data_IF_740207544511
#
_entry.id   IF_740207544511
#
_cell.length_a   1.000
_cell.length_b   1.000
_cell.length_c   1.000
_cell.angle_alpha   90.00
_cell.angle_beta   90.00
_cell.angle_gamma   90.00
#
_symmetry.space_group_name_H-M   'P 1'
#
loop_
_entity.id
_entity.type
_entity.pdbx_description
1 polymer ?
#
# COMPACT_ATOMS: atom_id res chain seq x y z
N UNK A 1 -4.87 7.57 6.17
CA UNK A 1 -4.45 7.12 4.35
C UNK A 1 -5.34 6.55 3.80
N UNK A 2 -5.61 6.50 2.57
CA UNK A 2 -6.75 7.40 1.73
C UNK A 2 -7.59 6.12 1.86
N UNK A 3 -8.39 5.40 2.38
CA UNK A 3 -9.83 4.60 2.41
C UNK A 3 -10.63 5.74 2.87
N UNK A 4 -11.72 5.67 1.57
CA UNK A 4 -13.20 6.77 1.78
C UNK A 4 -14.02 6.17 2.62
N UNK A 5 -14.09 4.82 2.50
CA UNK A 5 -15.09 3.79 3.18
C UNK A 5 -15.25 3.43 4.37
N UNK A 6 -14.14 3.31 4.96
CA UNK A 6 -13.39 2.86 6.14
C UNK A 6 -12.56 3.77 7.55
N UNK A 7 -12.92 4.99 6.60
CA UNK A 7 -12.29 6.01 7.64
C UNK A 7 -13.12 6.44 8.52
N UNK A 8 -12.40 6.41 9.71
CA UNK A 8 -12.66 7.35 10.97
C UNK A 8 -12.99 8.45 10.74
N UNK A 9 -13.74 9.09 10.68
CA UNK A 9 -14.39 10.52 10.90
C UNK A 9 -13.92 11.83 11.66
N UNK A 10 -13.69 11.13 12.66
CA UNK A 10 -13.04 11.70 14.00
C UNK A 10 -11.56 11.10 14.00
N UNK A 11 -10.40 11.16 13.81
CA UNK A 11 -9.15 11.04 14.34
C UNK A 11 -8.54 12.36 15.13
N UNK A 12 -9.17 12.73 16.59
CA UNK A 12 -8.33 13.37 17.20
C UNK A 12 -6.69 13.43 17.06
N UNK A 13 -6.21 14.38 16.21
CA UNK A 13 -4.91 14.34 15.98
C UNK A 13 -3.94 13.61 14.99
N UNK A 14 -4.73 13.68 14.12
CA UNK A 14 -4.04 12.92 12.64
C UNK A 14 -3.97 13.98 11.54
N UNK A 15 -2.63 14.10 10.92
CA UNK A 15 -3.00 15.29 9.89
C UNK A 15 -3.20 14.48 8.62
N UNK A 16 -4.30 14.42 7.84
CA UNK A 16 -5.08 13.99 6.60
C UNK A 16 -3.62 14.35 5.52
N UNK A 17 -2.92 13.24 5.06
CA UNK A 17 -2.47 13.09 3.72
C UNK A 17 -3.62 12.91 2.54
N UNK A 18 -3.49 13.60 1.67
CA UNK A 18 -4.23 13.65 0.44
C UNK A 18 -3.80 12.42 -0.21
N UNK A 19 -4.19 11.29 -0.46
CA UNK A 19 -3.78 10.31 -1.17
C UNK A 19 -5.35 9.90 -2.02
N UNK A 20 -5.21 9.78 -3.35
CA UNK A 20 -6.51 9.90 -4.38
C UNK A 20 -6.62 7.88 -4.01
N UNK A 21 -6.21 7.16 -3.60
CA UNK A 21 -6.61 6.04 -3.27
C UNK A 21 -6.30 5.51 -2.25
N UNK A 22 -6.39 4.08 -1.48
CA UNK A 22 -6.21 2.86 -0.64
C UNK A 22 -4.29 3.56 -0.48
N UNK A 23 -3.40 3.59 0.70
CA UNK A 23 -2.20 2.82 1.21
C UNK A 23 -2.58 1.61 0.84
N UNK A 24 -2.66 0.52 0.41
CA UNK A 24 -2.65 -0.99 -0.16
C UNK A 24 -1.72 -1.27 -1.36
N UNK A 25 -0.43 -2.19 -1.39
CA UNK A 25 0.40 -2.53 -2.44
C UNK A 25 0.79 -4.19 -1.79
N UNK A 26 0.27 -4.67 -2.84
CA UNK A 26 0.53 -6.36 -2.75
C UNK A 26 1.89 -6.73 -3.31
N UNK A 27 3.21 -6.45 -2.17
CA UNK A 27 4.41 -6.20 -2.36
C UNK A 27 5.08 -7.42 -2.87
N UNK A 28 4.58 -8.58 -2.44
CA UNK A 28 5.00 -10.00 -2.95
C UNK A 28 4.12 -10.77 -3.40
N UNK A 29 4.13 -11.67 -4.19
CA UNK A 29 3.07 -12.81 -5.00
C UNK A 29 4.15 -14.37 -4.57
N UNK A 30 4.16 -15.29 -3.64
CA UNK A 30 4.71 -16.52 -3.75
C UNK A 30 4.05 -17.22 -3.90
N UNK A 31 3.91 -18.48 -5.56
CA UNK A 31 3.14 -19.32 -6.01
C UNK A 31 3.52 -20.56 -6.58
N UNK A 32 2.89 -21.63 -6.40
CA UNK A 32 3.26 -22.87 -7.00
C UNK A 32 2.89 -22.45 -8.36
N UNK A 33 4.02 -22.59 -9.64
CA UNK A 33 3.43 -22.36 -11.22
C UNK A 33 3.24 -24.04 -11.43
N UNK A 34 2.72 -24.19 -12.31
CA UNK A 34 2.06 -25.79 -13.02
C UNK A 34 3.05 -26.06 -13.52
N UNK A 35 4.09 -25.72 -13.63
CA UNK A 35 5.46 -26.99 -13.29
C UNK A 35 6.03 -27.59 -12.38
N UNK A 36 5.26 -26.69 -11.15
CA UNK A 36 5.36 -27.50 -9.60
C UNK A 36 6.45 -26.86 -9.09
N UNK A 37 7.48 -25.83 -9.57
CA UNK A 37 8.17 -25.15 -8.95
C UNK A 37 7.44 -23.90 -8.05
N UNK A 38 7.82 -23.72 -7.08
CA UNK A 38 7.18 -22.58 -6.15
C UNK A 38 8.18 -21.37 -6.54
N UNK A 39 7.80 -20.32 -6.90
CA UNK A 39 8.38 -19.20 -7.06
C UNK A 39 7.43 -17.91 -6.52
N UNK A 40 8.53 -16.97 -6.50
CA UNK A 40 7.94 -15.33 -5.63
C UNK A 40 8.37 -14.05 -6.57
N UNK A 41 7.41 -13.49 -6.93
CA UNK A 41 7.37 -12.32 -7.75
C UNK A 41 7.31 -11.09 -6.56
N UNK A 42 7.82 -10.14 -6.98
CA UNK A 42 8.25 -8.63 -6.08
C UNK A 42 7.73 -7.52 -7.05
N UNK A 43 7.13 -6.92 -6.01
CA UNK A 43 6.52 -5.73 -7.35
C UNK A 43 6.76 -3.91 -6.17
N UNK A 44 8.41 -3.34 -7.35
CA UNK A 44 8.25 -2.27 -6.44
C UNK A 44 7.26 -1.12 -6.02
N UNK A 45 7.86 -0.51 -4.87
CA UNK A 45 6.28 0.33 -3.99
C UNK A 45 6.87 1.61 -5.20
N UNK A 46 4.96 1.56 -5.47
CA UNK A 46 4.89 2.67 -6.40
C UNK A 46 4.85 3.95 -5.95
N UNK A 47 5.66 4.96 -6.67
CA UNK A 47 6.16 5.77 -6.54
C UNK A 47 5.23 6.97 -5.72
N UNK A 48 4.18 7.17 -6.14
CA UNK A 48 3.30 7.95 -4.82
C UNK A 48 3.14 7.54 -3.57
N UNK A 49 3.04 6.26 -3.28
CA UNK A 49 3.32 5.42 -2.21
C UNK A 49 4.86 6.35 -1.27
N UNK A 50 5.77 6.00 -1.89
CA UNK A 50 7.17 6.46 -1.71
C UNK A 50 7.28 7.73 -1.38
N UNK A 51 6.43 9.10 -1.70
CA UNK A 51 6.39 9.82 -1.88
C UNK A 51 6.18 10.25 -0.58
N UNK A 52 4.63 9.24 -0.47
CA UNK A 52 4.22 9.74 1.01
C UNK A 52 4.72 9.13 1.98
N UNK A 53 4.99 8.26 2.46
CA UNK A 53 6.46 7.57 3.15
C UNK A 53 7.47 8.53 3.18
N UNK A 54 7.93 9.33 2.22
CA UNK A 54 9.20 10.35 2.79
C UNK A 54 8.69 11.63 3.16
N UNK A 55 7.23 11.92 2.87
CA UNK A 55 6.55 12.83 3.73
C UNK A 55 6.27 12.73 5.08
N UNK A 56 6.42 11.72 5.72
CA UNK A 56 6.46 11.31 7.58
C UNK A 56 7.58 11.69 7.98
N UNK A 57 8.77 11.99 7.39
CA UNK A 57 10.00 12.00 8.12
C UNK A 57 10.07 13.74 8.44
#
# INVERSE_FOLDING_TARGET
VGDTLYRKRHMKHIREIPLGRLFLHASELTITLPSGETRTFTAPLPDQLEDVLQSLT
#
